data_IF_005403457995
#
_entry.id   IF_005403457995
#
_cell.length_a   1.000
_cell.length_b   1.000
_cell.length_c   1.000
_cell.angle_alpha   90.00
_cell.angle_beta   90.00
_cell.angle_gamma   90.00
#
_symmetry.space_group_name_H-M   'P 1'
#
loop_
_entity.id
_entity.type
_entity.pdbx_description
1 polymer ?
#
# COMPACT_ATOMS: atom_id res chain seq x y z
N UNK A 1 -30.93 -12.43 10.24
CA UNK A 1 -31.09 -12.98 8.77
C UNK A 1 -32.52 -12.35 7.85
N UNK A 2 -33.69 -11.69 8.32
CA UNK A 2 -35.13 -11.68 7.96
C UNK A 2 -34.63 -10.20 6.97
N UNK A 3 -34.10 -9.44 7.39
CA UNK A 3 -34.11 -8.14 6.37
C UNK A 3 -33.34 -8.25 5.24
N UNK A 4 -32.74 -9.11 4.88
CA UNK A 4 -31.71 -9.78 3.52
C UNK A 4 -32.60 -10.34 2.65
N UNK A 5 -33.72 -11.38 3.48
CA UNK A 5 -34.06 -11.96 2.40
C UNK A 5 -35.56 -11.51 2.51
N UNK A 6 -35.93 -10.48 2.97
CA UNK A 6 -37.04 -9.73 3.01
C UNK A 6 -36.77 -8.76 1.60
N UNK A 7 -35.43 -8.14 1.74
CA UNK A 7 -34.63 -7.34 0.96
C UNK A 7 -34.48 -7.77 -0.83
N UNK A 8 -34.38 -9.49 -0.52
CA UNK A 8 -34.43 -10.35 -1.85
C UNK A 8 -35.75 -10.66 -2.18
N UNK A 9 -36.99 -10.75 -1.68
CA UNK A 9 -38.08 -11.13 -2.28
C UNK A 9 -38.98 -9.46 -2.50
N UNK A 10 -38.30 -8.22 -1.76
CA UNK A 10 -38.85 -7.08 -2.75
C UNK A 10 -37.98 -7.22 -3.89
N UNK A 11 -36.91 -7.21 -3.95
CA UNK A 11 -35.94 -6.81 -5.21
C UNK A 11 -36.86 -8.08 -6.31
N UNK A 12 -37.07 -9.34 -6.45
CA UNK A 12 -37.56 -10.19 -7.08
C UNK A 12 -39.10 -9.25 -7.60
N UNK A 13 -39.75 -9.27 -6.77
CA UNK A 13 -41.23 -8.63 -7.09
C UNK A 13 -40.93 -6.88 -7.68
N UNK A 14 -39.90 -6.68 -7.40
CA UNK A 14 -39.85 -4.96 -7.75
C UNK A 14 -38.66 -5.01 -9.12
N UNK A 15 -38.38 -5.55 -9.55
CA UNK A 15 -37.65 -5.88 -10.73
C UNK A 15 -37.91 -5.33 -11.93
N UNK A 16 -39.17 -5.49 -12.39
CA UNK A 16 -39.89 -4.64 -13.62
C UNK A 16 -40.58 -3.54 -13.31
N UNK A 17 -40.03 -3.19 -12.24
CA UNK A 17 -41.40 -2.23 -12.01
C UNK A 17 -40.00 -0.94 -12.66
N UNK A 18 -40.90 0.33 -12.96
CA UNK A 18 -40.37 1.60 -12.77
C UNK A 18 -39.97 2.09 -11.11
N UNK A 19 -39.17 3.09 -11.43
CA UNK A 19 -38.22 3.82 -10.36
C UNK A 19 -39.10 4.60 -9.62
N UNK A 20 -40.25 4.94 -10.19
CA UNK A 20 -41.65 5.60 -9.20
C UNK A 20 -42.47 5.34 -8.64
N UNK A 21 -42.45 3.79 -9.33
CA UNK A 21 -43.25 2.93 -8.21
C UNK A 21 -43.38 2.65 -6.46
N UNK A 22 -44.09 2.64 -5.85
CA UNK A 22 -44.07 2.87 -4.41
C UNK A 22 -43.36 1.47 -3.76
N UNK A 23 -43.98 0.71 -4.52
CA UNK A 23 -42.68 -0.79 -4.07
C UNK A 23 -41.12 -0.88 -4.24
N UNK A 24 -41.32 -0.01 -5.33
CA UNK A 24 -39.69 0.35 -5.75
C UNK A 24 -38.89 1.09 -5.02
N UNK A 25 -39.68 2.01 -4.43
CA UNK A 25 -39.01 3.36 -3.31
C UNK A 25 -38.82 2.17 -2.43
N UNK A 26 -40.17 1.55 -1.94
CA UNK A 26 -39.60 0.45 -0.57
C UNK A 26 -38.35 0.12 -0.73
N UNK A 27 -38.37 -1.01 -1.64
CA UNK A 27 -37.04 -1.76 -1.79
C UNK A 27 -35.66 -0.97 -1.85
N UNK A 28 -35.38 0.44 -2.54
CA UNK A 28 -34.52 1.20 -2.85
C UNK A 28 -34.56 1.75 -0.94
N UNK A 29 -35.93 1.94 0.24
CA UNK A 29 -35.39 2.19 0.94
C UNK A 29 -34.62 1.29 1.83
N UNK A 30 -34.50 0.18 1.80
CA UNK A 30 -34.99 -1.29 2.26
C UNK A 30 -33.33 -1.49 1.83
N UNK A 31 -32.59 -1.44 1.32
CA UNK A 31 -31.63 -1.43 0.46
C UNK A 31 -30.48 -0.61 0.94
N UNK A 32 -31.19 0.50 0.85
CA UNK A 32 -30.10 1.54 1.68
C UNK A 32 -29.80 1.17 3.49
N UNK A 33 -31.11 0.79 3.81
CA UNK A 33 -31.10 0.90 5.62
C UNK A 33 -30.57 -0.87 5.84
N UNK A 34 -30.69 -1.75 5.00
CA UNK A 34 -29.24 -3.08 5.12
C UNK A 34 -28.10 -2.57 4.67
N UNK A 35 -27.60 -1.37 4.17
CA UNK A 35 -26.36 -1.72 3.56
C UNK A 35 -25.62 -0.67 4.66
N UNK A 36 -26.35 0.67 5.39
CA UNK A 36 -26.30 0.81 6.54
C UNK A 36 -26.45 0.05 8.05
N UNK A 37 -26.56 -0.83 8.09
CA UNK A 37 -26.84 -1.92 9.41
C UNK A 37 -25.73 -3.17 9.00
N UNK A 38 -25.30 -3.12 7.61
CA UNK A 38 -23.82 -4.36 7.94
C UNK A 38 -22.43 -3.45 7.76
N UNK A 39 -22.26 -2.07 7.24
CA UNK A 39 -21.57 -1.48 7.35
C UNK A 39 -21.23 -0.96 9.10
N UNK A 40 -22.17 -0.75 9.92
CA UNK A 40 -22.46 -0.38 11.30
C UNK A 40 -21.60 -1.78 12.00
N UNK A 41 -22.31 -2.87 11.75
CA UNK A 41 -22.14 -4.20 11.70
C UNK A 41 -20.37 -4.45 11.87
N UNK A 42 -19.60 -3.98 10.77
CA UNK A 42 -18.62 -4.33 9.90
C UNK A 42 -17.41 -3.24 10.98
N UNK A 43 -17.96 -2.29 11.10
CA UNK A 43 -17.34 -1.05 11.86
C UNK A 43 -17.48 -0.98 13.42
N UNK A 44 -18.09 -2.04 13.78
CA UNK A 44 -18.35 -2.59 15.40
C UNK A 44 -17.11 -3.75 15.51
N UNK A 45 -17.47 -4.37 14.52
CA UNK A 45 -16.33 -6.06 14.55
C UNK A 45 -15.13 -5.64 14.67
N UNK A 46 -14.64 -4.47 13.86
CA UNK A 46 -13.27 -3.82 13.63
C UNK A 46 -13.02 -3.19 14.77
N UNK A 47 -13.73 -2.05 15.08
CA UNK A 47 -13.49 -1.98 16.84
C UNK A 47 -13.40 -2.94 17.66
N UNK A 48 -14.13 -3.27 17.97
CA UNK A 48 -13.98 -5.09 18.82
C UNK A 48 -12.67 -5.70 19.15
N UNK A 49 -12.14 -5.81 18.18
CA UNK A 49 -10.98 -6.52 17.93
C UNK A 49 -9.97 -5.50 17.67
N UNK A 50 -9.97 -4.11 17.81
CA UNK A 50 -8.82 -3.55 18.13
C UNK A 50 -8.98 -3.19 19.44
N UNK A 51 -10.18 -2.49 19.97
CA UNK A 51 -9.85 -2.43 21.98
C UNK A 51 -9.85 -4.19 22.44
N UNK A 52 -9.95 -5.10 21.96
CA UNK A 52 -9.64 -6.33 22.83
C UNK A 52 -7.98 -6.59 22.50
N UNK A 53 -7.39 -6.27 21.66
CA UNK A 53 -6.29 -6.60 21.31
C UNK A 53 -5.15 -6.38 22.42
N UNK A 54 -4.13 -6.44 22.82
CA UNK A 54 -3.27 -7.11 23.59
C UNK A 54 -2.30 -5.22 23.30
N UNK A 55 -2.06 -5.20 21.89
CA UNK A 55 -1.49 -4.26 21.02
C UNK A 55 -2.41 -3.55 19.97
N UNK A 56 -2.76 -2.43 20.84
CA UNK A 56 -3.93 -1.93 19.74
C UNK A 56 -3.58 -1.07 18.46
N UNK A 57 -2.41 -0.41 18.89
CA UNK A 57 -1.41 0.23 17.37
C UNK A 57 -1.42 -1.06 16.28
N UNK A 58 -0.44 -1.89 16.68
CA UNK A 58 -0.58 -3.06 15.97
C UNK A 58 -1.77 -3.75 14.91
N UNK A 59 -3.15 -3.82 15.73
CA UNK A 59 -3.88 -4.15 15.68
C UNK A 59 -4.78 -3.27 14.82
N UNK A 60 -4.42 -2.21 14.80
CA UNK A 60 -4.97 -0.95 14.05
C UNK A 60 -4.31 -0.74 12.42
N UNK A 61 -2.63 -0.94 12.70
CA UNK A 61 -2.23 -1.03 11.45
C UNK A 61 -2.53 -2.23 10.69
N UNK A 62 -2.44 -3.46 10.99
CA UNK A 62 -3.60 -4.42 10.56
C UNK A 62 -4.72 -4.32 10.03
N UNK A 63 -5.49 -3.96 10.36
CA UNK A 63 -6.73 -3.44 9.56
C UNK A 63 -6.30 -2.59 8.44
N UNK A 64 -6.16 -1.23 8.98
CA UNK A 64 -4.99 -1.08 8.13
C UNK A 64 -4.99 -1.56 6.34
N UNK A 65 -3.83 -1.99 6.24
CA UNK A 65 -3.20 -3.37 5.78
C UNK A 65 -3.82 -4.05 4.77
N UNK A 66 -5.14 -4.87 5.74
CA UNK A 66 -5.93 -5.91 5.42
C UNK A 66 -6.65 -4.89 4.53
N UNK A 67 -6.98 -3.68 4.33
CA UNK A 67 -8.11 -3.04 3.81
C UNK A 67 -7.95 -2.30 2.60
N UNK A 68 -6.41 -1.70 2.10
CA UNK A 68 -5.49 -1.42 1.09
C UNK A 68 -5.93 -2.08 -0.47
N UNK A 69 -6.52 -1.72 -1.38
CA UNK A 69 -6.90 -2.41 -2.03
C UNK A 69 -5.51 -2.40 -3.12
N UNK A 70 -5.76 -4.05 -3.86
CA UNK A 70 -4.11 -3.78 -4.47
C UNK A 70 -2.62 -4.43 -3.42
N UNK A 71 -3.26 -4.86 -2.39
CA UNK A 71 -1.96 -5.47 -1.31
C UNK A 71 -2.35 -6.92 -1.64
N UNK A 72 -1.90 -7.62 -2.25
CA UNK A 72 -2.17 -9.03 -2.67
C UNK A 72 -1.03 -9.00 -2.02
N UNK A 73 -0.62 -10.38 -1.01
CA UNK A 73 0.76 -10.87 -0.38
C UNK A 73 1.99 -11.12 -1.57
N UNK A 74 2.29 -10.57 -1.90
CA UNK A 74 3.07 -11.21 -3.14
C UNK A 74 4.14 -12.06 -2.47
N UNK A 75 3.47 -13.04 -3.33
CA UNK A 75 4.37 -14.50 -3.00
C UNK A 75 5.46 -14.45 -2.97
N UNK A 76 6.27 -14.87 -1.69
CA UNK A 76 7.24 -14.81 -1.21
C UNK A 76 8.25 -15.29 -2.23
N UNK A 77 9.23 -14.60 -3.05
CA UNK A 77 10.32 -15.09 -4.22
C UNK A 77 11.20 -15.36 -3.39
N UNK A 78 11.83 -16.97 -3.64
CA UNK A 78 12.73 -16.96 -2.45
C UNK A 78 14.17 -16.63 -3.41
N UNK A 79 15.06 -15.77 -2.45
CA UNK A 79 16.29 -15.19 -3.22
C UNK A 79 16.81 -16.49 -3.71
N UNK A 80 17.03 -16.18 -5.23
CA UNK A 80 18.34 -17.17 -5.52
C UNK A 80 19.51 -16.28 -6.29
N UNK A 81 20.83 -16.33 -6.25
CA UNK A 81 21.70 -16.19 -7.07
C UNK A 81 22.39 -17.10 -7.85
N UNK A 82 22.90 -16.40 -8.93
CA UNK A 82 23.43 -17.06 -9.93
C UNK A 82 25.03 -17.39 -9.78
N UNK A 83 25.90 -18.39 -9.65
CA UNK A 83 27.04 -18.75 -8.97
C UNK A 83 27.28 -18.39 -10.49
N UNK A 84 28.82 -18.10 -10.51
CA UNK A 84 29.82 -17.55 -11.47
C UNK A 84 30.54 -19.07 -12.40
N UNK A 85 29.90 -20.19 -12.04
CA UNK A 85 29.76 -21.27 -12.46
C UNK A 85 28.33 -21.61 -13.37
N UNK A 86 27.15 -20.69 -13.42
CA UNK A 86 25.93 -20.59 -13.98
C UNK A 86 25.16 -21.28 -13.12
N UNK A 87 25.09 -21.93 -11.94
CA UNK A 87 24.32 -22.61 -11.07
C UNK A 87 23.31 -21.55 -10.05
N UNK A 88 22.15 -22.40 -10.11
CA UNK A 88 21.72 -21.48 -9.13
C UNK A 88 21.27 -21.54 -7.90
N UNK A 89 21.63 -20.76 -6.64
CA UNK A 89 21.67 -20.83 -5.75
C UNK A 89 20.89 -20.39 -4.56
N UNK A 90 19.59 -21.27 -4.16
CA UNK A 90 18.38 -21.35 -3.64
C UNK A 90 18.97 -21.46 -1.69
N UNK A 91 19.69 -21.91 -1.48
CA UNK A 91 19.75 -21.77 -0.04
C UNK A 91 20.44 -20.56 0.46
N UNK A 92 19.60 -19.77 1.51
CA UNK A 92 19.60 -18.55 2.27
C UNK A 92 21.08 -18.25 2.64
N UNK A 93 21.73 -19.49 3.28
CA UNK A 93 23.15 -19.19 3.51
C UNK A 93 23.84 -19.37 2.67
N UNK A 94 24.35 -20.29 1.95
CA UNK A 94 24.99 -19.75 0.61
C UNK A 94 25.04 -19.10 -0.07
N UNK A 95 24.11 -18.25 0.01
CA UNK A 95 23.39 -17.01 -0.64
C UNK A 95 23.93 -15.97 0.13
N UNK A 96 23.91 -15.97 1.70
CA UNK A 96 24.20 -14.99 2.39
C UNK A 96 25.88 -14.84 1.95
N UNK A 97 26.66 -15.93 2.20
CA UNK A 97 27.93 -15.97 2.58
C UNK A 97 28.32 -15.57 1.22
N UNK A 98 28.05 -15.58 -0.28
CA UNK A 98 28.00 -15.38 -1.85
C UNK A 98 28.17 -14.25 -1.83
N UNK A 99 26.99 -13.53 -1.02
CA UNK A 99 27.19 -11.77 -0.68
C UNK A 99 27.71 -11.62 -0.02
N UNK A 100 28.30 -11.99 0.86
CA UNK A 100 29.43 -11.27 2.32
C UNK A 100 30.96 -11.54 1.18
N UNK A 101 31.19 -12.50 0.82
CA UNK A 101 32.19 -12.38 -0.36
C UNK A 101 32.48 -11.21 -1.35
N UNK A 102 31.31 -11.14 -1.87
CA UNK A 102 31.56 -9.98 -3.44
C UNK A 102 31.96 -8.73 -2.19
N UNK A 103 31.07 -8.42 -1.29
CA UNK A 103 31.00 -7.37 -0.57
C UNK A 103 32.34 -7.07 -0.01
N UNK A 104 32.89 -7.84 0.70
CA UNK A 104 34.26 -7.89 1.07
C UNK A 104 35.40 -7.44 -0.33
N UNK A 105 35.70 -8.50 -0.96
CA UNK A 105 36.10 -8.06 -2.62
C UNK A 105 36.22 -7.00 -3.11
N UNK A 106 34.81 -6.45 -3.05
CA UNK A 106 34.40 -5.17 -3.84
C UNK A 106 35.28 -4.11 -2.92
N UNK A 107 35.07 -4.45 -1.31
CA UNK A 107 36.03 -3.54 -0.12
C UNK A 107 37.42 -3.28 -0.57
N UNK A 108 37.77 -4.64 -1.19
CA UNK A 108 39.59 -4.54 -1.07
C UNK A 108 39.94 -4.06 -2.39
N UNK A 109 39.10 -4.24 -3.16
CA UNK A 109 39.73 -3.36 -4.87
C UNK A 109 39.64 -1.60 -4.65
N UNK A 110 38.71 -1.22 -3.40
CA UNK A 110 39.13 0.06 -3.03
C UNK A 110 40.18 0.59 -2.31
N UNK A 111 41.46 -0.46 -2.14
CA UNK A 111 41.98 -0.28 -1.12
C UNK A 111 43.50 -0.24 -1.98
N UNK A 112 43.55 -0.11 -3.33
CA UNK A 112 44.41 -0.11 -4.06
C UNK A 112 43.93 0.99 -4.39
N UNK A 113 45.42 2.10 -4.35
CA UNK A 113 45.24 3.75 -4.32
C UNK A 113 44.91 4.29 -5.90
N UNK A 114 44.33 3.65 -6.92
CA UNK A 114 44.02 3.82 -8.22
C UNK A 114 43.33 3.55 -8.75
N UNK A 115 42.11 3.82 -8.16
CA UNK A 115 40.84 4.26 -9.14
C UNK A 115 40.33 5.25 -8.61
N UNK A 116 39.99 5.97 -9.47
CA UNK A 116 39.13 7.24 -9.46
C UNK A 116 37.63 7.32 -8.33
N UNK A 117 37.88 8.14 -7.46
CA UNK A 117 37.12 8.12 -6.62
C UNK A 117 35.78 8.78 -7.11
N UNK A 118 35.33 7.74 -6.66
CA UNK A 118 33.53 8.01 -7.26
C UNK A 118 33.16 9.64 -7.08
N UNK A 119 32.45 10.33 -7.96
CA UNK A 119 31.86 11.81 -7.58
C UNK A 119 31.64 12.15 -6.45
N UNK A 120 32.28 12.96 -5.56
CA UNK A 120 32.01 12.62 -4.06
C UNK A 120 30.48 12.88 -4.02
N UNK A 121 30.25 12.07 -3.24
CA UNK A 121 28.78 12.72 -2.88
C UNK A 121 28.72 14.44 -2.12
N UNK A 122 28.02 14.98 -3.29
CA UNK A 122 28.80 15.85 -2.73
C UNK A 122 27.72 16.43 -1.79
N UNK A 123 29.02 16.97 -0.76
CA UNK A 123 29.01 17.39 0.83
C UNK A 123 27.72 18.46 0.84
N UNK A 124 26.75 18.39 0.82
CA UNK A 124 25.54 19.08 0.65
C UNK A 124 26.25 20.11 1.35
N UNK A 125 26.10 21.52 0.93
CA UNK A 125 27.04 22.74 1.55
C UNK A 125 25.53 22.94 3.11
N UNK A 126 26.53 23.33 3.86
CA UNK A 126 25.40 23.34 5.08
C UNK A 126 24.71 24.72 5.00
N UNK A 127 24.91 25.39 3.49
CA UNK A 127 23.84 26.84 3.57
C UNK A 127 22.99 26.68 2.45
N UNK A 128 21.33 26.43 3.22
CA UNK A 128 20.67 26.32 2.43
C UNK A 128 20.17 28.39 2.31
N UNK A 129 20.25 28.90 1.54
CA UNK A 129 20.04 30.01 1.63
C UNK A 129 18.57 30.39 1.18
N UNK A 130 17.74 30.57 1.62
CA UNK A 130 16.23 31.11 1.22
C UNK A 130 16.65 32.60 0.87
N UNK A 131 15.49 33.28 -0.16
CA UNK A 131 15.18 34.22 -1.00
C UNK A 131 13.79 34.71 -0.90
N UNK A 132 13.84 35.60 -0.92
CA UNK A 132 12.21 36.58 -0.66
C UNK A 132 11.60 35.69 -2.32
N UNK A 133 10.15 35.10 -2.52
CA UNK A 133 9.92 35.10 -4.02
C UNK A 133 9.06 36.02 -4.35
N UNK A 134 8.80 36.41 -5.87
CA UNK A 134 7.94 37.24 -6.36
C UNK A 134 7.38 36.49 -6.87
N UNK A 135 5.61 37.19 -7.05
CA UNK A 135 4.71 37.01 -7.95
C UNK A 135 4.97 36.01 -9.22
N UNK A 136 5.98 36.51 -9.95
CA UNK A 136 6.34 35.54 -11.60
C UNK A 136 6.94 34.73 -11.08
N UNK A 137 7.56 34.45 -10.31
CA UNK A 137 8.63 33.31 -9.64
C UNK A 137 7.59 32.13 -9.52
N UNK A 138 6.56 32.52 -8.59
CA UNK A 138 5.14 31.86 -8.07
C UNK A 138 4.57 31.20 -9.58
N UNK A 139 4.19 32.28 -10.03
CA UNK A 139 3.18 31.87 -11.47
C UNK A 139 4.35 30.54 -12.64
N UNK A 140 5.48 31.22 -12.46
CA UNK A 140 6.59 29.89 -13.77
C UNK A 140 6.11 29.22 -12.84
N UNK A 141 6.03 28.73 -12.01
CA UNK A 141 6.67 27.30 -11.09
C UNK A 141 5.19 26.52 -11.56
N UNK A 142 3.86 27.30 -11.06
CA UNK A 142 2.57 26.45 -10.86
C UNK A 142 2.50 26.47 -12.48
N UNK A 143 2.55 27.11 -13.66
CA UNK A 143 2.76 26.72 -15.09
C UNK A 143 3.77 25.26 -15.45
N UNK A 144 4.48 25.31 -14.85
CA UNK A 144 5.49 24.13 -14.97
C UNK A 144 4.93 22.96 -14.94
N UNK A 145 4.30 23.04 -13.39
CA UNK A 145 3.27 21.80 -12.94
C UNK A 145 2.07 21.40 -14.15
N UNK A 146 1.80 22.05 -15.01
CA UNK A 146 0.82 21.68 -15.57
C UNK A 146 1.24 20.91 -16.54
N UNK A 147 1.90 19.92 -16.49
CA UNK A 147 2.07 18.46 -16.94
C UNK A 147 1.23 17.47 -16.93
#
# INVERSE_FOLDING_TARGET
LELRERMLQLFILTKDLESSHPLKQTYIKMKKSFRERVRSAKASDVLHRVSNSKNQQKAMWDVVNENIPGKAAKPFTPLSIINDRGELLHDPKLVSDRLNEYFIQVGQVGNDSSSNPFPENRVLTRNFYLFPTNEKEVINVVQSLKT
#
